data_IF_632400499562
#
_entry.id   IF_632400499562
#
_cell.length_a   1.000
_cell.length_b   1.000
_cell.length_c   1.000
_cell.angle_alpha   90.00
_cell.angle_beta   90.00
_cell.angle_gamma   90.00
#
_symmetry.space_group_name_H-M   'P 1'
#
loop_
_entity.id
_entity.type
_entity.pdbx_description
1 polymer ?
2 polymer ?
3 polymer ?
4 branched ?
5 non-polymer ?
6 non-polymer ?
7 water ?
#
# COMPACT_ATOMS: atom_id res chain seq x y z
N UNK A 7 -4.01 -18.36 10.53
CA UNK A 7 -3.26 -18.43 9.26
C UNK A 7 -1.80 -17.97 9.44
N UNK A 8 -1.05 -17.90 8.33
CA UNK A 8 0.34 -17.49 8.34
C UNK A 8 0.53 -16.04 7.81
N UNK A 9 -0.56 -15.21 7.81
CA UNK A 9 -0.46 -13.82 7.36
C UNK A 9 0.60 -13.05 8.11
N UNK A 10 1.24 -12.11 7.40
CA UNK A 10 2.17 -11.16 7.99
C UNK A 10 3.50 -11.71 8.48
N UNK A 11 3.80 -12.99 8.15
CA UNK A 11 5.08 -13.60 8.50
C UNK A 11 5.77 -13.87 7.20
N UNK A 12 6.89 -13.20 6.96
CA UNK A 12 7.59 -13.26 5.69
C UNK A 12 8.52 -14.43 5.59
N UNK A 13 8.39 -15.25 4.52
CA UNK A 13 9.29 -16.42 4.35
C UNK A 13 10.78 -16.11 4.45
N UNK A 14 11.21 -14.92 3.98
CA UNK A 14 12.64 -14.56 4.00
C UNK A 14 13.11 -13.81 5.23
N UNK A 15 12.18 -13.52 6.15
CA UNK A 15 12.48 -12.76 7.34
C UNK A 15 11.97 -13.45 8.62
N UNK A 16 10.68 -13.22 9.05
CA UNK A 16 10.15 -13.86 10.27
C UNK A 16 10.22 -15.37 10.27
N UNK A 17 9.94 -16.01 9.13
CA UNK A 17 9.96 -17.48 9.03
C UNK A 17 11.39 -18.05 9.21
N UNK A 18 12.42 -17.23 8.98
CA UNK A 18 13.85 -17.57 9.10
C UNK A 18 14.48 -16.93 10.32
N UNK A 19 13.72 -16.14 11.10
CA UNK A 19 14.23 -15.35 12.23
C UNK A 19 15.36 -14.40 11.77
N UNK A 20 15.17 -13.80 10.56
CA UNK A 20 16.06 -12.79 10.00
C UNK A 20 15.32 -11.47 10.06
N UNK A 21 16.01 -10.41 10.42
CA UNK A 21 15.44 -9.08 10.51
C UNK A 21 15.82 -8.27 9.31
N UNK A 22 14.89 -7.43 8.81
CA UNK A 22 15.26 -6.54 7.72
C UNK A 22 16.02 -5.36 8.35
N UNK A 23 16.69 -4.54 7.52
CA UNK A 23 17.54 -3.41 7.90
C UNK A 23 16.89 -2.28 8.68
N UNK A 24 15.57 -2.08 8.56
CA UNK A 24 14.96 -0.96 9.27
C UNK A 24 13.79 -1.32 10.21
N UNK A 25 13.39 -2.60 10.30
CA UNK A 25 12.24 -2.94 11.17
C UNK A 25 12.39 -2.55 12.63
N UNK A 26 13.65 -2.48 13.14
CA UNK A 26 13.97 -2.10 14.52
C UNK A 26 13.53 -0.66 14.79
N UNK A 27 13.63 0.23 13.78
CA UNK A 27 13.18 1.63 13.81
C UNK A 27 11.67 1.69 14.13
N UNK A 28 10.88 0.76 13.55
CA UNK A 28 9.44 0.67 13.80
C UNK A 28 9.21 0.19 15.23
N UNK A 29 9.89 -0.88 15.67
CA UNK A 29 9.75 -1.38 17.05
C UNK A 29 10.11 -0.32 18.09
N UNK A 30 11.24 0.36 17.87
CA UNK A 30 11.73 1.42 18.76
C UNK A 30 10.76 2.60 18.84
N UNK A 31 9.91 2.78 17.81
CA UNK A 31 8.91 3.86 17.82
C UNK A 31 7.65 3.46 18.65
N UNK A 32 7.49 2.16 18.99
CA UNK A 32 6.31 1.68 19.71
C UNK A 32 6.53 1.78 21.21
N UNK A 33 6.70 3.03 21.68
CA UNK A 33 6.96 3.38 23.07
C UNK A 33 5.65 3.35 23.87
N UNK A 34 2.84 6.34 23.16
N UNK B 1 7.75 6.76 -4.23
CA UNK B 1 8.28 7.06 -2.92
C UNK B 1 9.38 8.07 -3.03
N UNK B 2 9.30 9.13 -2.25
CA UNK B 2 10.32 10.18 -2.24
C UNK B 2 11.14 10.02 -0.98
N UNK B 3 12.48 10.07 -1.09
CA UNK B 3 13.40 9.98 0.05
C UNK B 3 13.33 8.64 0.82
N UNK B 4 13.22 7.56 0.06
CA UNK B 4 13.19 6.21 0.60
C UNK B 4 14.45 5.45 0.24
N UNK B 5 14.35 4.13 0.23
CA UNK B 5 15.49 3.27 -0.10
C UNK B 5 14.98 2.11 -0.86
N UNK B 6 15.87 1.41 -1.58
CA UNK B 6 15.52 0.18 -2.30
C UNK B 6 15.09 -0.83 -1.28
N UNK B 7 14.00 -1.54 -1.57
CA UNK B 7 13.54 -2.59 -0.67
C UNK B 7 14.51 -3.77 -0.72
N UNK B 8 14.56 -4.57 0.34
CA UNK B 8 15.36 -5.81 0.33
C UNK B 8 14.48 -6.86 -0.38
N UNK B 9 15.08 -7.94 -0.89
CA UNK B 9 14.34 -9.02 -1.53
C UNK B 9 13.43 -9.70 -0.48
N UNK B 10 12.16 -9.88 -0.84
CA UNK B 10 11.14 -10.52 0.01
C UNK B 10 10.72 -9.70 1.23
N UNK B 11 11.10 -8.42 1.27
CA UNK B 11 10.80 -7.50 2.38
C UNK B 11 9.32 -7.17 2.52
N UNK B 12 8.59 -7.13 1.39
CA UNK B 12 7.19 -6.75 1.33
C UNK B 12 6.48 -7.76 0.41
N UNK B 13 6.35 -9.06 0.81
CA UNK B 13 5.82 -10.07 -0.12
C UNK B 13 4.33 -9.95 -0.46
N UNK B 14 3.64 -9.03 0.21
CA UNK B 14 2.23 -8.77 -0.03
C UNK B 14 2.12 -7.62 -1.05
N UNK B 15 3.24 -7.03 -1.46
CA UNK B 15 3.20 -5.91 -2.40
C UNK B 15 2.66 -6.33 -3.73
N UNK B 16 1.67 -5.59 -4.23
CA UNK B 16 1.07 -5.90 -5.51
C UNK B 16 1.22 -4.72 -6.45
N UNK B 17 1.58 -5.00 -7.73
CA UNK B 17 1.63 -3.94 -8.74
C UNK B 17 0.33 -4.02 -9.57
N UNK B 18 -0.38 -2.88 -9.72
CA UNK B 18 -1.58 -2.84 -10.55
C UNK B 18 -1.08 -2.36 -11.87
N UNK B 19 -1.21 -3.20 -12.89
CA UNK B 19 -0.61 -2.95 -14.20
C UNK B 19 -1.65 -2.79 -15.32
N UNK B 20 -1.59 -1.65 -16.03
CA UNK B 20 -2.48 -1.36 -17.16
C UNK B 20 -1.99 -2.19 -18.37
N UNK B 21 -2.89 -2.96 -19.00
CA UNK B 21 -2.58 -3.81 -20.17
C UNK B 21 -2.14 -2.99 -21.37
N UNK B 22 -2.91 -1.94 -21.74
CA UNK B 22 -2.62 -1.07 -22.90
C UNK B 22 -2.98 0.41 -22.65
N UNK B 23 -1.97 1.33 -22.67
CA UNK B 23 -0.51 1.11 -22.83
C UNK B 23 0.08 0.42 -21.57
N UNK B 24 1.14 -0.40 -21.75
CA UNK B 24 1.80 -1.14 -20.67
C UNK B 24 2.45 -0.16 -19.69
N UNK B 25 1.81 0.03 -18.52
CA UNK B 25 2.31 0.97 -17.51
C UNK B 25 1.82 0.65 -16.10
N UNK B 26 2.52 1.24 -15.11
CA UNK B 26 2.20 1.13 -13.69
C UNK B 26 0.96 1.97 -13.46
N UNK B 27 -0.06 1.35 -12.87
CA UNK B 27 -1.31 2.01 -12.54
C UNK B 27 -1.27 2.44 -11.09
N UNK B 28 -0.89 1.51 -10.17
CA UNK B 28 -0.99 1.77 -8.74
C UNK B 28 -0.27 0.68 -7.97
N UNK B 29 -0.16 0.86 -6.65
CA UNK B 29 0.27 -0.20 -5.77
C UNK B 29 -1.01 -0.86 -5.26
N UNK B 30 -0.84 -1.93 -4.52
CA UNK B 30 -1.92 -2.71 -3.96
C UNK B 30 -1.28 -3.69 -2.98
N UNK B 31 -2.11 -4.53 -2.38
CA UNK B 31 -1.62 -5.52 -1.42
C UNK B 31 -2.39 -6.83 -1.44
N UNK B 32 -1.65 -7.92 -1.18
CA UNK B 32 -2.23 -9.26 -1.14
C UNK B 32 -2.74 -9.58 0.27
N UNK B 33 -4.07 -9.79 0.41
CA UNK B 33 -4.72 -10.05 1.71
C UNK B 33 -5.12 -11.53 1.93
N UNK B 34 -5.15 -12.34 0.86
CA UNK B 34 -5.38 -13.79 0.87
C UNK B 34 -4.88 -14.34 -0.47
N UNK B 35 -5.09 -15.65 -0.75
CA UNK B 35 -4.68 -16.23 -2.03
C UNK B 35 -5.53 -15.73 -3.22
N UNK B 36 -6.72 -15.16 -2.95
CA UNK B 36 -7.63 -14.68 -4.01
C UNK B 36 -8.07 -13.21 -3.91
N UNK B 37 -7.67 -12.48 -2.86
CA UNK B 37 -8.09 -11.09 -2.66
C UNK B 37 -6.94 -10.09 -2.58
N UNK B 38 -7.09 -9.00 -3.34
CA UNK B 38 -6.14 -7.89 -3.44
C UNK B 38 -6.83 -6.58 -2.99
N UNK B 39 -6.14 -5.81 -2.13
CA UNK B 39 -6.61 -4.55 -1.56
C UNK B 39 -5.90 -3.38 -2.18
N UNK B 40 -6.68 -2.35 -2.56
CA UNK B 40 -6.14 -1.15 -3.18
C UNK B 40 -6.97 0.09 -2.82
N UNK B 41 -6.61 1.24 -3.38
CA UNK B 41 -7.33 2.51 -3.18
C UNK B 41 -8.38 2.58 -4.26
N UNK B 42 -9.59 3.00 -3.90
CA UNK B 42 -10.65 3.15 -4.91
C UNK B 42 -10.25 4.10 -6.08
N UNK B 43 -9.46 5.15 -5.80
CA UNK B 43 -9.10 6.13 -6.80
C UNK B 43 -8.18 5.57 -7.86
N UNK B 44 -7.58 4.39 -7.62
CA UNK B 44 -6.75 3.68 -8.59
C UNK B 44 -7.65 3.15 -9.71
N UNK B 45 -8.89 2.85 -9.39
CA UNK B 45 -9.81 2.28 -10.36
C UNK B 45 -10.86 3.30 -10.84
N UNK B 46 -11.37 4.17 -9.93
CA UNK B 46 -12.41 5.12 -10.28
C UNK B 46 -12.02 6.49 -9.83
N UNK B 47 -11.75 7.37 -10.78
CA UNK B 47 -11.47 8.76 -10.47
C UNK B 47 -11.99 9.70 -11.59
N UNK B 48 -13.32 10.01 -11.56
CA UNK B 48 -13.91 10.89 -12.61
C UNK B 48 -13.20 12.19 -12.92
N UNK B 49 -12.59 12.95 -11.95
CA UNK B 49 -11.86 14.16 -12.35
C UNK B 49 -10.79 13.96 -13.41
N UNK B 50 -10.15 12.77 -13.46
CA UNK B 50 -9.09 12.47 -14.42
C UNK B 50 -9.51 11.45 -15.47
N UNK B 51 -10.83 11.21 -15.59
CA UNK B 51 -11.45 10.25 -16.52
C UNK B 51 -10.97 8.82 -16.34
N UNK B 52 -10.73 8.46 -15.07
CA UNK B 52 -10.29 7.13 -14.71
C UNK B 52 -11.50 6.31 -14.32
N UNK B 53 -11.74 5.20 -15.03
CA UNK B 53 -12.83 4.28 -14.74
C UNK B 53 -12.49 2.90 -15.29
N UNK B 54 -11.49 2.23 -14.69
CA UNK B 54 -11.05 0.90 -15.14
C UNK B 54 -12.05 -0.23 -14.83
N UNK B 55 -12.17 -1.19 -15.78
CA UNK B 55 -12.97 -2.39 -15.61
C UNK B 55 -11.98 -3.55 -15.40
N UNK B 56 -12.47 -4.70 -14.89
CA UNK B 56 -11.70 -5.92 -14.61
C UNK B 56 -10.71 -6.24 -15.72
N UNK B 57 -11.22 -6.32 -16.96
CA UNK B 57 -10.42 -6.67 -18.13
C UNK B 57 -9.36 -5.67 -18.57
N UNK B 58 -9.32 -4.45 -18.00
CA UNK B 58 -8.31 -3.44 -18.40
C UNK B 58 -6.96 -3.62 -17.70
N UNK B 59 -6.91 -4.40 -16.62
CA UNK B 59 -5.66 -4.53 -15.89
C UNK B 59 -5.28 -5.93 -15.43
N UNK B 60 -4.06 -6.05 -14.93
CA UNK B 60 -3.46 -7.27 -14.39
C UNK B 60 -2.82 -6.94 -13.04
N UNK B 61 -2.78 -7.94 -12.14
CA UNK B 61 -2.09 -7.75 -10.87
C UNK B 61 -0.78 -8.52 -10.95
N UNK B 62 0.34 -7.86 -10.67
CA UNK B 62 1.64 -8.50 -10.71
C UNK B 62 2.19 -8.63 -9.26
N UNK B 63 2.27 -9.88 -8.78
CA UNK B 63 2.67 -10.22 -7.40
C UNK B 63 4.08 -10.82 -7.32
N UNK B 64 4.80 -10.52 -6.24
CA UNK B 64 6.14 -11.03 -5.99
C UNK B 64 7.24 -10.25 -6.67
N UNK B 65 6.93 -8.99 -7.08
CA UNK B 65 7.89 -8.17 -7.81
C UNK B 65 8.84 -7.40 -6.94
N UNK B 66 9.99 -7.05 -7.53
CA UNK B 66 11.03 -6.21 -6.97
C UNK B 66 11.37 -5.13 -7.99
N UNK B 67 11.70 -5.56 -9.21
CA UNK B 67 12.01 -4.60 -10.29
C UNK B 67 10.71 -4.01 -10.80
N UNK B 68 10.69 -2.70 -11.05
CA UNK B 68 9.53 -1.99 -11.58
C UNK B 68 9.18 -2.43 -12.98
N UNK B 69 10.16 -2.32 -13.93
CA UNK B 69 9.99 -2.59 -15.36
C UNK B 69 10.14 -4.02 -15.89
N UNK B 70 11.15 -4.77 -15.40
CA UNK B 70 11.44 -6.12 -15.90
C UNK B 70 10.38 -7.14 -15.61
N UNK B 71 10.26 -8.15 -16.51
CA UNK B 71 9.39 -9.30 -16.30
C UNK B 71 10.24 -10.29 -15.48
N UNK B 72 9.88 -10.48 -14.21
CA UNK B 72 10.61 -11.31 -13.25
C UNK B 72 10.26 -12.77 -13.34
N UNK B 73 10.84 -13.36 -14.39
CA UNK B 73 10.65 -14.76 -14.74
C UNK B 73 11.06 -15.62 -13.57
N UNK B 74 10.19 -16.58 -13.22
CA UNK B 74 10.23 -17.57 -12.14
C UNK B 74 10.01 -16.97 -10.75
N UNK B 75 9.70 -15.65 -10.67
CA UNK B 75 9.53 -14.96 -9.39
C UNK B 75 8.13 -14.37 -9.28
N UNK B 76 7.82 -13.38 -10.14
CA UNK B 76 6.50 -12.75 -10.11
C UNK B 76 5.47 -13.66 -10.71
N UNK B 77 4.20 -13.49 -10.27
CA UNK B 77 3.03 -14.17 -10.80
C UNK B 77 2.03 -13.09 -11.24
N UNK B 78 1.56 -13.18 -12.50
CA UNK B 78 0.59 -12.23 -13.04
C UNK B 78 -0.81 -12.85 -12.99
N UNK B 79 -1.78 -12.11 -12.46
CA UNK B 79 -3.14 -12.63 -12.35
C UNK B 79 -4.13 -11.70 -13.02
N UNK B 80 -5.26 -12.27 -13.42
CA UNK B 80 -6.35 -11.54 -14.07
C UNK B 80 -7.42 -11.32 -13.02
N UNK B 81 -8.22 -10.27 -13.19
CA UNK B 81 -9.27 -9.97 -12.23
C UNK B 81 -10.61 -10.56 -12.60
N UNK B 82 -11.24 -11.21 -11.62
CA UNK B 82 -12.58 -11.75 -11.78
C UNK B 82 -13.60 -10.63 -11.51
N UNK B 83 -13.42 -9.86 -10.41
CA UNK B 83 -14.33 -8.77 -10.06
C UNK B 83 -13.68 -7.68 -9.19
N UNK B 84 -14.05 -6.42 -9.45
CA UNK B 84 -13.66 -5.20 -8.73
C UNK B 84 -14.84 -4.84 -7.86
N UNK B 85 -14.56 -4.40 -6.62
CA UNK B 85 -15.53 -3.93 -5.65
C UNK B 85 -14.97 -2.64 -5.08
N UNK B 86 -15.65 -1.53 -5.33
CA UNK B 86 -15.30 -0.22 -4.81
C UNK B 86 -16.25 0.07 -3.65
N UNK B 87 -15.76 0.66 -2.52
CA UNK B 87 -16.62 1.00 -1.38
C UNK B 87 -17.83 1.79 -1.91
N UNK B 88 -19.10 1.42 -1.58
CA UNK B 88 -20.24 2.20 -2.11
C UNK B 88 -20.28 3.67 -1.68
N UNK B 89 -19.63 4.03 -0.55
CA UNK B 89 -19.62 5.44 -0.14
C UNK B 89 -18.29 6.12 -0.35
N UNK B 90 -17.51 5.63 -1.34
CA UNK B 90 -16.24 6.24 -1.73
C UNK B 90 -16.53 7.67 -2.22
N UNK B 91 -15.90 8.68 -1.59
CA UNK B 91 -16.07 10.11 -1.91
C UNK B 91 -14.97 10.67 -2.82
N UNK B 92 -15.07 10.47 -4.12
CA UNK B 92 -14.08 11.02 -5.04
C UNK B 92 -14.30 12.50 -5.30
N UNK B 93 -15.50 13.03 -4.98
CA UNK B 93 -15.80 14.45 -5.28
C UNK B 93 -15.03 15.44 -4.45
N UNK B 94 -14.75 15.09 -3.20
CA UNK B 94 -14.15 16.06 -2.29
C UNK B 94 -12.78 15.74 -1.73
N UNK B 95 -12.69 14.67 -0.91
CA UNK B 95 -11.49 14.40 -0.12
C UNK B 95 -11.02 12.98 -0.15
N UNK B 96 -11.59 12.14 -1.03
CA UNK B 96 -11.21 10.71 -1.15
C UNK B 96 -11.56 9.93 0.12
N UNK B 97 -12.68 10.32 0.78
CA UNK B 97 -13.17 9.61 1.95
C UNK B 97 -13.55 8.20 1.52
N UNK B 98 -13.13 7.19 2.32
CA UNK B 98 -13.35 5.77 2.08
C UNK B 98 -12.70 5.33 0.77
N UNK B 99 -11.41 5.70 0.59
CA UNK B 99 -10.65 5.40 -0.63
C UNK B 99 -10.13 3.96 -0.52
N UNK B 100 -11.00 3.01 -0.84
CA UNK B 100 -10.76 1.58 -0.68
C UNK B 100 -11.46 0.74 -1.72
N UNK B 101 -10.77 -0.28 -2.23
CA UNK B 101 -11.32 -1.18 -3.22
C UNK B 101 -10.75 -2.57 -3.03
N UNK B 102 -11.58 -3.59 -3.29
CA UNK B 102 -11.18 -5.00 -3.29
C UNK B 102 -11.24 -5.54 -4.71
N UNK B 103 -10.32 -6.45 -5.02
CA UNK B 103 -10.20 -7.08 -6.32
C UNK B 103 -10.08 -8.57 -6.12
N UNK B 104 -11.05 -9.34 -6.63
CA UNK B 104 -11.05 -10.81 -6.59
C UNK B 104 -10.26 -11.32 -7.76
N UNK B 105 -9.30 -12.22 -7.48
CA UNK B 105 -8.47 -12.81 -8.52
C UNK B 105 -9.20 -13.96 -9.18
N UNK B 106 -8.98 -14.15 -10.49
CA UNK B 106 -9.62 -15.24 -11.25
C UNK B 106 -9.22 -16.61 -10.67
N UNK B 107 -7.91 -16.81 -10.44
CA UNK B 107 -7.34 -18.03 -9.88
C UNK B 107 -6.60 -17.69 -8.58
N UNK B 108 -6.54 -18.61 -7.58
CA UNK B 108 -5.74 -18.31 -6.39
C UNK B 108 -4.26 -18.22 -6.75
N UNK B 109 -3.53 -17.33 -6.06
CA UNK B 109 -2.10 -17.17 -6.28
C UNK B 109 -1.38 -18.15 -5.35
N UNK B 110 -0.30 -18.76 -5.84
CA UNK B 110 0.47 -19.68 -5.01
C UNK B 110 1.49 -18.87 -4.24
N UNK B 111 1.60 -19.13 -2.93
CA UNK B 111 2.56 -18.44 -2.06
C UNK B 111 3.93 -18.99 -2.29
N UNK B 112 4.95 -18.16 -2.05
CA UNK B 112 6.36 -18.47 -2.29
C UNK B 112 7.20 -17.60 -1.37
N UNK B 113 8.52 -17.55 -1.56
CA UNK B 113 9.39 -16.68 -0.77
C UNK B 113 9.16 -15.19 -1.03
N UNK B 114 8.54 -14.88 -2.17
CA UNK B 114 8.34 -13.51 -2.64
C UNK B 114 6.89 -13.03 -2.59
N UNK B 115 5.95 -13.98 -2.33
CA UNK B 115 4.49 -13.83 -2.36
C UNK B 115 3.88 -14.38 -1.08
N UNK B 116 3.29 -13.50 -0.27
CA UNK B 116 2.72 -13.89 1.01
C UNK B 116 1.76 -12.81 1.46
N UNK B 117 0.59 -13.13 2.00
CA UNK B 117 -0.33 -12.06 2.40
C UNK B 117 0.01 -11.37 3.71
N UNK B 118 -0.38 -10.10 3.77
CA UNK B 118 -0.23 -9.29 4.98
C UNK B 118 -1.54 -9.52 5.82
N UNK B 119 -1.47 -9.32 7.15
CA UNK B 119 -2.65 -9.40 8.01
C UNK B 119 -3.45 -8.11 7.96
N UNK B 120 -4.74 -8.26 8.25
CA UNK B 120 -5.64 -7.11 8.43
C UNK B 120 -5.87 -6.97 9.92
N UNK B 121 -5.82 -5.74 10.46
CA UNK B 121 -5.94 -5.57 11.91
C UNK B 121 -7.32 -5.83 12.48
N UNK B 122 -7.35 -6.24 13.76
CA UNK B 122 -8.55 -6.41 14.57
C UNK B 122 -8.66 -5.09 15.36
N UNK B 123 -9.77 -4.85 16.07
CA UNK B 123 -9.95 -3.62 16.85
C UNK B 123 -8.78 -3.36 17.81
N UNK B 124 -8.28 -4.40 18.51
CA UNK B 124 -7.19 -4.22 19.46
C UNK B 124 -5.82 -3.93 18.84
N UNK B 125 -5.50 -4.60 17.74
CA UNK B 125 -4.22 -4.33 17.06
C UNK B 125 -4.26 -2.87 16.57
N UNK B 126 -5.39 -2.44 15.98
CA UNK B 126 -5.61 -1.07 15.53
C UNK B 126 -5.46 -0.05 16.66
N UNK B 127 -6.16 -0.28 17.80
CA UNK B 127 -6.09 0.62 18.96
C UNK B 127 -4.68 0.72 19.51
N UNK B 128 -3.99 -0.41 19.62
CA UNK B 128 -2.63 -0.41 20.15
C UNK B 128 -1.53 0.13 19.21
N UNK B 129 -1.70 -0.01 17.88
CA UNK B 129 -0.66 0.46 16.95
C UNK B 129 -0.89 1.86 16.34
N UNK B 130 -2.14 2.26 16.10
CA UNK B 130 -2.46 3.57 15.50
C UNK B 130 -2.34 4.72 16.49
N UNK B 131 -1.10 5.06 16.82
CA UNK B 131 -0.76 6.07 17.78
C UNK B 131 0.24 7.04 17.21
N UNK B 132 0.02 8.34 17.46
CA UNK B 132 0.91 9.42 17.04
C UNK B 132 2.35 9.11 17.48
N UNK B 133 3.29 9.18 16.55
CA UNK B 133 4.69 8.86 16.79
C UNK B 133 5.10 7.44 16.40
N UNK B 134 4.14 6.50 16.43
CA UNK B 134 4.40 5.10 16.02
C UNK B 134 4.64 5.07 14.51
N UNK B 135 5.72 4.41 14.11
CA UNK B 135 6.08 4.36 12.71
C UNK B 135 5.48 3.19 11.96
N UNK B 136 5.09 3.47 10.74
CA UNK B 136 4.65 2.46 9.78
C UNK B 136 5.60 2.49 8.62
N UNK B 137 5.36 1.62 7.63
CA UNK B 137 6.20 1.46 6.47
C UNK B 137 5.39 1.53 5.22
N UNK B 138 5.85 2.35 4.26
CA UNK B 138 5.16 2.52 2.99
C UNK B 138 6.07 2.03 1.85
N UNK B 139 5.51 1.30 0.89
CA UNK B 139 6.28 0.76 -0.22
C UNK B 139 5.58 1.05 -1.56
N UNK B 140 6.37 1.16 -2.63
CA UNK B 140 5.79 1.35 -3.95
C UNK B 140 6.78 1.67 -5.05
N UNK B 141 6.31 1.63 -6.30
CA UNK B 141 7.16 1.93 -7.45
C UNK B 141 6.88 3.31 -8.02
N UNK B 142 6.32 4.19 -7.20
CA UNK B 142 5.95 5.53 -7.59
C UNK B 142 7.11 6.48 -7.78
N UNK B 143 6.77 7.71 -8.18
CA UNK B 143 7.73 8.77 -8.45
C UNK B 143 8.71 8.97 -7.30
N UNK B 144 10.02 9.09 -7.64
CA UNK B 144 11.08 9.35 -6.65
C UNK B 144 11.07 10.84 -6.25
N UNK B 145 10.42 11.68 -7.05
CA UNK B 145 10.33 13.12 -6.82
C UNK B 145 9.00 13.64 -7.31
N UNK B 146 8.53 14.74 -6.72
CA UNK B 146 7.27 15.40 -7.07
C UNK B 146 7.24 15.83 -8.56
N UNK B 147 8.31 16.49 -9.06
CA UNK B 147 8.41 16.94 -10.46
C UNK B 147 9.36 16.05 -11.29
N UNK B 148 10.60 16.16 -11.10
N UNK B 155 13.57 10.19 -11.34
CA UNK B 155 12.20 10.14 -11.83
C UNK B 155 11.43 8.94 -11.33
N UNK B 156 11.80 7.76 -11.83
CA UNK B 156 11.18 6.50 -11.45
C UNK B 156 12.25 5.56 -10.96
N UNK B 157 11.92 4.70 -9.97
CA UNK B 157 12.93 3.79 -9.44
C UNK B 157 13.13 2.59 -10.34
N UNK B 158 14.25 1.91 -10.19
CA UNK B 158 14.46 0.65 -10.90
C UNK B 158 13.78 -0.48 -10.10
N UNK B 159 13.87 -0.42 -8.75
CA UNK B 159 13.29 -1.43 -7.86
C UNK B 159 12.27 -0.84 -6.85
N UNK B 160 11.51 -1.72 -6.16
CA UNK B 160 10.56 -1.32 -5.13
C UNK B 160 11.25 -0.42 -4.09
N UNK B 161 10.60 0.67 -3.71
CA UNK B 161 11.13 1.62 -2.72
C UNK B 161 10.43 1.46 -1.38
N UNK B 162 11.10 1.79 -0.29
CA UNK B 162 10.58 1.67 1.08
C UNK B 162 10.86 2.92 1.88
N UNK B 163 9.90 3.33 2.70
CA UNK B 163 10.08 4.44 3.63
C UNK B 163 9.34 4.17 4.94
N UNK B 164 10.00 4.42 6.06
CA UNK B 164 9.34 4.31 7.37
C UNK B 164 8.93 5.70 7.77
N UNK B 165 7.68 5.86 8.22
CA UNK B 165 7.12 7.19 8.56
C UNK B 165 6.27 7.15 9.81
N UNK B 166 6.41 8.16 10.70
CA UNK B 166 5.57 8.18 11.91
C UNK B 166 4.14 8.67 11.67
N UNK B 167 3.19 8.07 12.38
CA UNK B 167 1.79 8.51 12.35
C UNK B 167 1.77 9.91 13.03
N UNK B 168 1.05 10.86 12.44
CA UNK B 168 0.99 12.24 12.94
C UNK B 168 -0.34 12.48 13.70
N UNK B 169 -0.34 13.33 14.76
CA UNK B 169 -1.51 13.67 15.59
C UNK B 169 -2.60 14.24 14.70
N UNK B 170 -3.88 13.88 14.95
CA UNK B 170 -5.01 14.34 14.13
C UNK B 170 -5.07 15.89 14.00
N UNK B 171 -4.90 16.71 15.07
CA UNK B 171 -4.91 18.18 14.88
C UNK B 171 -3.83 18.69 13.92
N UNK B 172 -2.63 18.09 13.97
CA UNK B 172 -1.51 18.45 13.11
C UNK B 172 -1.84 18.13 11.64
N UNK B 173 -2.47 16.96 11.37
CA UNK B 173 -2.91 16.56 10.02
C UNK B 173 -3.88 17.61 9.47
N UNK B 174 -4.94 17.89 10.25
CA UNK B 174 -6.01 18.83 9.95
C UNK B 174 -5.46 20.27 9.66
N UNK B 175 -4.48 20.71 10.44
CA UNK B 175 -3.86 22.03 10.32
C UNK B 175 -2.90 22.19 9.18
N UNK B 176 -2.51 21.07 8.53
CA UNK B 176 -1.55 21.09 7.44
C UNK B 176 -2.24 21.34 6.10
N UNK B 177 -3.57 21.23 6.06
CA UNK B 177 -4.31 21.30 4.79
C UNK B 177 -5.65 22.04 4.87
N UNK B 178 -6.18 22.46 3.71
CA UNK B 178 -7.50 23.09 3.58
C UNK B 178 -8.55 22.03 3.37
N UNK B 179 -8.12 20.80 3.02
CA UNK B 179 -9.02 19.67 2.80
C UNK B 179 -9.60 19.17 4.12
N UNK B 180 -10.89 18.85 4.13
CA UNK B 180 -11.53 18.28 5.32
C UNK B 180 -11.08 16.81 5.50
N UNK B 181 -10.55 16.48 6.68
CA UNK B 181 -10.05 15.14 7.04
C UNK B 181 -11.15 14.39 7.80
N UNK B 182 -11.35 13.08 7.51
CA UNK B 182 -12.37 12.29 8.22
C UNK B 182 -11.70 11.27 9.14
N UNK B 183 -12.52 10.53 9.92
CA UNK B 183 -12.07 9.45 10.80
C UNK B 183 -11.64 8.22 9.97
N UNK B 184 -11.92 8.20 8.65
CA UNK B 184 -11.52 7.09 7.76
C UNK B 184 -10.14 7.31 7.15
N UNK B 185 -9.43 8.32 7.62
CA UNK B 185 -8.08 8.64 7.16
C UNK B 185 -7.17 9.00 8.29
N UNK B 186 -5.87 8.85 8.08
CA UNK B 186 -4.88 9.28 9.05
C UNK B 186 -3.73 9.85 8.23
N UNK B 187 -2.87 10.68 8.85
CA UNK B 187 -1.71 11.15 8.08
C UNK B 187 -0.42 10.72 8.75
N UNK B 188 0.61 10.62 7.96
CA UNK B 188 1.94 10.20 8.42
C UNK B 188 3.03 10.99 7.70
N UNK B 189 4.18 11.09 8.34
CA UNK B 189 5.34 11.79 7.80
C UNK B 189 6.04 12.61 8.87
N UNK B 190 7.25 13.04 8.56
CA UNK B 190 8.03 13.85 9.49
C UNK B 190 7.67 15.34 9.41
N UNK B 191 7.83 16.05 10.53
CA UNK B 191 7.62 17.51 10.63
C UNK B 191 8.89 18.19 10.09
N UNK B 192 8.89 19.50 9.71
CA UNK B 192 10.14 20.11 9.21
C UNK B 192 11.27 20.11 10.25
N UNK B 193 10.91 20.19 11.55
CA UNK B 193 11.85 20.20 12.66
C UNK B 193 12.56 18.85 12.92
N UNK B 194 11.90 17.73 12.56
CA UNK B 194 12.38 16.36 12.80
C UNK B 194 13.68 15.93 12.11
N UNK B 195 14.04 16.61 11.03
CA UNK B 195 15.26 16.32 10.28
C UNK B 195 15.01 15.33 9.16
N UNK B 196 14.61 14.09 9.51
CA UNK B 196 14.31 13.00 8.58
C UNK B 196 13.18 13.43 7.59
N UNK B 197 13.15 12.81 6.41
CA UNK B 197 12.18 13.11 5.34
C UNK B 197 11.50 11.82 4.83
N UNK B 198 10.66 11.98 3.80
CA UNK B 198 10.03 10.85 3.16
C UNK B 198 8.55 10.98 2.96
N UNK B 199 8.05 10.37 1.88
CA UNK B 199 6.62 10.39 1.56
C UNK B 199 6.33 9.46 0.43
N UNK B 200 5.04 9.11 0.30
CA UNK B 200 4.56 8.40 -0.85
C UNK B 200 4.36 9.46 -1.94
N UNK B 201 4.13 9.07 -3.16
CA UNK B 201 3.94 10.04 -4.25
C UNK B 201 3.11 9.39 -5.32
N UNK B 202 2.87 10.07 -6.47
CA UNK B 202 2.11 9.49 -7.60
C UNK B 202 2.67 8.14 -8.01
N UNK B 203 1.79 7.18 -8.25
CA UNK B 203 2.14 5.81 -8.60
C UNK B 203 2.22 4.89 -7.38
N UNK B 204 2.33 5.46 -6.15
CA UNK B 204 2.33 4.73 -4.86
C UNK B 204 0.94 4.46 -4.33
N UNK B 205 -0.07 5.20 -4.83
CA UNK B 205 -1.47 5.04 -4.42
C UNK B 205 -1.87 3.60 -4.46
N UNK B 206 -2.71 3.22 -3.51
CA UNK B 206 -3.23 1.87 -3.42
C UNK B 206 -2.32 0.95 -2.64
N UNK B 207 -1.06 1.35 -2.48
CA UNK B 207 -0.07 0.57 -1.74
C UNK B 207 -0.33 0.53 -0.26
N UNK B 208 0.34 -0.38 0.47
CA UNK B 208 0.07 -0.52 1.90
C UNK B 208 0.92 0.34 2.80
N UNK B 209 0.35 0.74 3.95
CA UNK B 209 1.08 1.39 5.04
C UNK B 209 1.03 0.25 6.08
N UNK B 210 2.20 -0.35 6.41
CA UNK B 210 2.18 -1.51 7.31
C UNK B 210 2.85 -1.25 8.62
N UNK B 211 2.52 -2.03 9.63
CA UNK B 211 3.18 -1.95 10.93
C UNK B 211 3.45 -3.36 11.42
N UNK B 212 4.56 -3.54 12.14
CA UNK B 212 4.86 -4.89 12.66
C UNK B 212 4.44 -4.97 14.11
N UNK B 213 3.46 -5.82 14.41
CA UNK B 213 2.97 -5.95 15.79
C UNK B 213 4.11 -6.41 16.75
N UNK B 214 4.37 -5.66 17.85
CA UNK B 214 5.39 -6.11 18.81
C UNK B 214 4.85 -7.24 19.70
N UNK B 215 3.54 -7.54 19.62
CA UNK B 215 2.85 -8.58 20.39
C UNK B 215 2.97 -9.96 19.79
N UNK B 216 2.78 -10.06 18.45
CA UNK B 216 2.86 -11.37 17.79
C UNK B 216 3.84 -11.43 16.61
N UNK B 217 4.59 -10.32 16.38
CA UNK B 217 5.62 -10.17 15.33
C UNK B 217 5.11 -10.34 13.90
N UNK B 218 3.81 -10.08 13.68
CA UNK B 218 3.21 -10.19 12.34
C UNK B 218 2.99 -8.79 11.78
N UNK B 219 3.06 -8.67 10.46
CA UNK B 219 2.87 -7.38 9.81
C UNK B 219 1.39 -7.19 9.54
N UNK B 220 0.85 -6.01 9.87
CA UNK B 220 -0.54 -5.64 9.66
C UNK B 220 -0.63 -4.46 8.72
N UNK B 221 -1.62 -4.47 7.85
CA UNK B 221 -1.82 -3.33 6.97
C UNK B 221 -2.74 -2.36 7.69
N UNK B 222 -2.21 -1.24 8.09
CA UNK B 222 -3.02 -0.24 8.79
C UNK B 222 -3.59 0.82 7.85
N UNK B 223 -2.91 1.08 6.74
CA UNK B 223 -3.31 2.13 5.82
C UNK B 223 -3.17 1.75 4.36
N UNK B 224 -3.80 2.56 3.50
CA UNK B 224 -3.66 2.45 2.05
C UNK B 224 -3.21 3.81 1.59
N UNK B 225 -2.15 3.88 0.72
CA UNK B 225 -1.69 5.18 0.20
C UNK B 225 -2.89 5.82 -0.52
N UNK B 226 -3.33 7.02 -0.04
CA UNK B 226 -4.50 7.65 -0.63
C UNK B 226 -4.21 8.96 -1.35
N UNK B 227 -3.81 9.99 -0.61
CA UNK B 227 -3.55 11.28 -1.25
C UNK B 227 -2.58 12.13 -0.49
N UNK B 228 -2.27 13.25 -1.10
CA UNK B 228 -1.40 14.28 -0.55
C UNK B 228 -1.46 15.47 -1.48
N UNK B 229 -0.74 16.52 -1.14
CA UNK B 229 -0.68 17.73 -1.96
C UNK B 229 0.79 17.94 -2.26
N UNK B 230 1.18 17.48 -3.44
CA UNK B 230 2.58 17.38 -3.82
C UNK B 230 3.16 16.15 -3.12
N UNK B 231 4.50 16.06 -3.05
CA UNK B 231 5.18 14.94 -2.40
C UNK B 231 6.34 15.43 -1.62
N UNK B 232 6.44 14.98 -0.35
CA UNK B 232 7.54 15.29 0.55
C UNK B 232 7.75 16.81 0.74
N UNK B 233 6.65 17.57 0.76
CA UNK B 233 6.73 19.02 0.98
C UNK B 233 6.78 19.24 2.46
N UNK B 234 7.57 20.25 2.90
CA UNK B 234 7.70 20.64 4.31
C UNK B 234 6.35 21.13 4.77
N UNK B 235 5.98 20.79 6.01
CA UNK B 235 4.70 21.15 6.58
C UNK B 235 3.48 20.42 6.03
N UNK B 236 3.69 19.50 5.04
CA UNK B 236 2.63 18.68 4.47
C UNK B 236 2.88 17.19 4.84
N UNK B 237 1.80 16.39 4.85
CA UNK B 237 1.85 14.97 5.21
C UNK B 237 1.08 14.14 4.21
N UNK B 238 1.46 12.88 4.10
CA UNK B 238 0.74 11.94 3.26
C UNK B 238 -0.47 11.44 4.01
N UNK B 239 -1.58 11.21 3.30
CA UNK B 239 -2.83 10.70 3.87
C UNK B 239 -3.12 9.30 3.41
N UNK B 240 -3.65 8.51 4.34
CA UNK B 240 -3.88 7.09 4.15
C UNK B 240 -5.25 6.70 4.54
N UNK B 241 -5.83 5.76 3.80
CA UNK B 241 -7.14 5.19 4.17
C UNK B 241 -6.93 4.37 5.45
N UNK B 242 -7.78 4.59 6.46
CA UNK B 242 -7.70 3.87 7.74
C UNK B 242 -8.41 2.52 7.57
N UNK B 243 -7.63 1.45 7.37
CA UNK B 243 -8.12 0.10 7.05
C UNK B 243 -9.07 -0.48 8.08
N UNK B 244 -8.70 -0.44 9.38
CA UNK B 244 -9.59 -0.98 10.42
C UNK B 244 -10.97 -0.30 10.42
N UNK B 245 -11.05 1.01 10.18
CA UNK B 245 -12.34 1.72 10.15
C UNK B 245 -13.27 1.17 9.08
N UNK B 246 -12.71 0.53 8.03
CA UNK B 246 -13.50 0.02 6.92
C UNK B 246 -13.50 -1.51 6.82
N UNK B 247 -13.02 -2.19 7.87
CA UNK B 247 -12.90 -3.65 7.89
C UNK B 247 -14.25 -4.37 7.77
N UNK B 248 -15.32 -3.78 8.34
CA UNK B 248 -16.68 -4.35 8.26
C UNK B 248 -17.13 -4.44 6.80
N UNK B 249 -16.78 -3.42 5.96
CA UNK B 249 -17.09 -3.47 4.53
C UNK B 249 -16.26 -4.57 3.86
N UNK B 250 -14.96 -4.66 4.24
CA UNK B 250 -14.02 -5.67 3.69
C UNK B 250 -14.57 -7.08 3.95
N UNK B 251 -14.91 -7.36 5.23
CA UNK B 251 -15.46 -8.64 5.68
C UNK B 251 -16.73 -8.99 4.92
N UNK B 252 -17.67 -8.03 4.77
CA UNK B 252 -18.92 -8.20 4.03
C UNK B 252 -18.68 -8.66 2.59
N UNK B 253 -17.77 -7.97 1.85
CA UNK B 253 -17.45 -8.32 0.45
C UNK B 253 -16.79 -9.71 0.37
N UNK B 254 -15.87 -10.04 1.29
CA UNK B 254 -15.17 -11.33 1.28
C UNK B 254 -16.15 -12.45 1.64
N UNK B 255 -16.98 -12.24 2.70
CA UNK B 255 -18.03 -13.20 3.11
C UNK B 255 -19.06 -13.41 1.98
N UNK B 256 -19.15 -12.43 1.03
CA UNK B 256 -19.97 -12.38 -0.19
C UNK B 256 -21.46 -12.31 0.03
N UNK B 257 -22.87 -15.43 0.13
N UNK C 1 8.72 1.79 -21.37
CA UNK C 1 9.93 1.25 -20.75
C UNK C 1 9.72 -0.05 -19.94
N UNK C 2 8.50 -0.63 -20.02
CA UNK C 2 8.16 -1.88 -19.36
C UNK C 2 8.36 -3.05 -20.29
N UNK C 3 9.19 -4.02 -19.83
CA UNK C 3 9.48 -5.25 -20.56
C UNK C 3 8.18 -5.99 -20.84
N UNK C 4 8.08 -6.57 -22.05
CA UNK C 4 6.90 -7.31 -22.50
C UNK C 4 6.63 -8.50 -21.57
N UNK C 5 5.35 -8.81 -21.37
CA UNK C 5 4.96 -9.91 -20.52
C UNK C 5 4.42 -11.08 -21.37
N UNK C 6 4.70 -12.36 -21.01
CA UNK C 6 4.19 -13.50 -21.80
C UNK C 6 2.74 -13.40 -22.27
N UNK C 7 2.54 -13.66 -23.57
CA UNK C 7 1.26 -13.59 -24.28
C UNK C 7 0.09 -14.24 -23.56
N UNK C 8 0.38 -15.31 -22.79
CA UNK C 8 -0.57 -16.10 -21.99
C UNK C 8 -1.38 -15.23 -21.00
N UNK C 10 -2.51 -12.21 -21.73
CA UNK C 10 -3.27 -11.32 -22.62
C UNK C 10 -2.63 -9.92 -22.68
#
# INVERSE_FOLDING_TARGET
TFGSGEADCGLRPLFEKKSLEDKTERELLESYIDGR
IVEGSDAEIGMSPWQVMLFRKSPQELLCGASLISDRWVLTAAHCLLYPPWDKNFTENDLLVRIGKHSRTRYERNIEKISMLEKIYIHPRYNWRENLDRDIALMKLKKPVAFSDYIHPVCLPDRETAASLLQAGYKGRVTGWGNLKETWTANVGKGQPSVLQVVNLPIVERPVCKDSTRIRITDNMFCAGYKPDEGKRGDACEGDSGGPFVMKSPFNNRWYQMGIVSWGEGCDRDGKYGFYTHVFRLKKWIQKVIDQFGE
DFEEIPEEXL
#
